data_IF_942960773351
#
_entry.id   IF_942960773351
#
_cell.length_a   1.000
_cell.length_b   1.000
_cell.length_c   1.000
_cell.angle_alpha   90.00
_cell.angle_beta   90.00
_cell.angle_gamma   90.00
#
_symmetry.space_group_name_H-M   'P 1'
#
loop_
_entity.id
_entity.type
_entity.pdbx_description
1 polymer ?
#
# COMPACT_ATOMS: atom_id res chain seq x y z
N UNK A 1 10.94 -4.53 -3.56
CA UNK A 1 9.75 -2.64 -4.14
C UNK A 1 9.14 -2.74 -2.91
N UNK A 2 8.49 -1.50 -2.92
CA UNK A 2 7.45 -1.69 -1.64
C UNK A 2 6.17 -0.93 -2.72
N UNK A 3 5.03 -0.91 -2.26
CA UNK A 3 3.76 -0.50 -2.37
C UNK A 3 2.95 0.00 -1.49
N UNK A 4 2.09 1.45 -1.73
CA UNK A 4 1.62 2.23 -0.94
C UNK A 4 0.17 2.36 -2.17
N UNK A 5 -1.07 1.67 -1.79
CA UNK A 5 -2.56 1.74 -1.68
C UNK A 5 -3.21 2.53 -1.20
N UNK A 6 -3.89 3.74 -2.43
CA UNK A 6 -4.96 4.32 -2.29
C UNK A 6 -6.04 3.82 -1.65
N UNK A 7 -7.36 4.01 -1.03
CA UNK A 7 -8.77 3.03 -1.26
C UNK A 7 -9.83 3.85 -0.13
N UNK A 8 -10.58 3.06 0.01
CA UNK A 8 -11.66 3.53 1.02
C UNK A 8 -12.61 2.45 1.32
N UNK A 9 -12.47 2.27 2.41
CA UNK A 9 -13.25 0.88 3.43
C UNK A 9 -14.61 1.24 3.07
N UNK A 10 -15.16 2.17 2.41
CA UNK A 10 -17.10 2.15 2.06
C UNK A 10 -17.33 1.39 1.16
N UNK A 11 -16.16 0.57 0.73
CA UNK A 11 -15.88 -0.16 -1.05
C UNK A 11 -15.75 -1.31 -0.42
N UNK A 12 -16.12 -2.69 -0.59
CA UNK A 12 -16.00 -3.77 -0.44
C UNK A 12 -14.34 -4.94 -0.34
N UNK A 13 -14.00 -3.96 -1.35
CA UNK A 13 -12.31 -4.46 -1.68
C UNK A 13 -11.74 -3.04 -1.71
N UNK A 14 -11.13 -2.84 0.22
CA UNK A 14 -9.92 -1.85 0.24
C UNK A 14 -8.99 -2.09 -0.29
N UNK A 15 -8.87 -1.22 -1.27
CA UNK A 15 -7.30 -1.33 -2.00
C UNK A 15 -6.77 -2.43 -2.69
N UNK A 16 -7.75 -2.84 -3.39
CA UNK A 16 -7.57 -4.20 -4.14
C UNK A 16 -6.23 -4.28 -5.19
N UNK A 17 -6.75 -3.01 -5.67
CA UNK A 17 -5.75 -2.81 -7.02
C UNK A 17 -4.13 -2.95 -6.55
N UNK A 18 -3.59 -2.37 -5.26
CA UNK A 18 -2.68 -2.02 -5.11
C UNK A 18 -1.91 -3.44 -3.87
N UNK A 19 -3.39 -4.45 -3.69
CA UNK A 19 -2.76 -5.74 -3.32
C UNK A 19 -2.22 -6.57 -4.34
N UNK A 20 -3.22 -6.19 -5.46
CA UNK A 20 -2.92 -7.29 -6.89
C UNK A 20 -1.43 -6.89 -6.76
N UNK A 21 -1.13 -5.60 -6.97
CA UNK A 21 0.50 -5.37 -7.64
C UNK A 21 1.48 -5.80 -6.80
N UNK A 22 1.32 -5.65 -5.60
CA UNK A 22 2.13 -6.09 -4.69
C UNK A 22 2.38 -8.19 -4.45
N UNK A 23 1.26 -8.41 -4.60
CA UNK A 23 1.35 -10.07 -4.79
C UNK A 23 1.86 -10.24 -6.00
N UNK A 24 1.73 -9.75 -7.68
CA UNK A 24 2.14 -9.88 -8.57
C UNK A 24 3.64 -9.17 -8.88
N UNK A 25 4.39 -8.13 -7.90
CA UNK A 25 5.56 -8.50 -7.81
C UNK A 25 6.68 -8.84 -7.22
N UNK A 26 6.08 -9.84 -6.16
CA UNK A 26 6.24 -10.78 -5.34
C UNK A 26 6.54 -12.17 -6.25
N UNK A 27 5.43 -12.45 -6.83
CA UNK A 27 4.94 -13.76 -7.90
C UNK A 27 6.07 -13.62 -9.17
N UNK A 28 6.53 -12.58 -9.85
CA UNK A 28 7.59 -12.26 -10.84
C UNK A 28 8.93 -12.20 -9.84
N UNK A 29 9.26 -12.35 -8.89
CA UNK A 29 10.23 -12.72 -7.94
C UNK A 29 11.13 -11.31 -7.91
N UNK A 30 10.53 -10.35 -7.35
CA UNK A 30 10.67 -9.15 -6.79
C UNK A 30 10.95 -9.56 -5.16
N UNK A 31 12.07 -8.60 -4.72
CA UNK A 31 11.88 -8.94 -3.03
C UNK A 31 10.90 -7.68 -2.88
N UNK A 32 10.28 -8.10 -1.81
CA UNK A 32 9.83 -6.85 -0.72
C UNK A 32 10.44 -6.46 -0.06
N UNK A 33 10.37 -4.28 0.03
CA UNK A 33 11.70 -4.12 1.15
C UNK A 33 10.87 -3.57 2.04
N UNK A 34 9.75 -3.04 2.07
CA UNK A 34 8.51 -2.71 2.71
C UNK A 34 7.24 -3.49 2.85
N UNK A 35 6.15 -4.01 3.78
CA UNK A 35 4.71 -4.25 3.88
C UNK A 35 4.08 -3.59 3.15
N UNK A 36 3.13 -3.53 2.42
CA UNK A 36 1.84 -3.24 1.52
C UNK A 36 1.54 -1.75 2.80
N UNK A 37 2.07 -0.66 2.41
CA UNK A 37 1.17 0.99 2.75
C UNK A 37 -0.44 0.80 2.33
N UNK A 38 -1.41 1.21 3.42
CA UNK A 38 -2.66 1.71 2.87
C UNK A 38 -3.25 2.78 3.72
N UNK A 39 -3.76 3.85 2.65
CA UNK A 39 -4.34 4.53 2.96
C UNK A 39 -5.50 5.07 2.53
N UNK A 40 -6.72 4.89 3.71
CA UNK A 40 -8.09 5.18 4.02
C UNK A 40 -8.85 6.02 3.41
N UNK A 41 -9.57 6.58 2.46
CA UNK A 41 -9.93 8.44 2.39
C UNK A 41 -10.82 8.35 3.38
N UNK A 42 -11.33 8.16 3.89
CA UNK A 42 -12.52 7.83 4.93
C UNK A 42 -11.15 8.36 6.19
N UNK A 43 -10.56 7.98 6.60
CA UNK A 43 -9.57 8.40 7.85
C UNK A 43 -7.90 8.24 7.94
N UNK A 44 -7.47 9.17 7.93
CA UNK A 44 -6.25 9.53 8.19
C UNK A 44 -5.54 9.01 7.14
N UNK A 45 -5.78 9.34 5.40
CA UNK A 45 -5.05 8.93 4.09
C UNK A 45 -3.80 9.08 4.37
N UNK A 46 -3.46 10.64 4.57
CA UNK A 46 -2.11 11.82 4.76
C UNK A 46 -1.34 11.16 5.46
N UNK A 47 -2.03 10.86 6.85
CA UNK A 47 -1.29 10.04 7.80
C UNK A 47 -0.62 9.18 7.91
N UNK A 48 -1.23 8.23 7.08
CA UNK A 48 -0.69 6.77 6.83
C UNK A 48 0.06 6.75 5.59
N UNK A 49 -0.11 7.76 4.76
CA UNK A 49 1.08 8.15 3.48
C UNK A 49 2.77 8.42 4.12
N UNK A 50 2.69 9.64 5.09
CA UNK A 50 3.75 9.80 5.82
C UNK A 50 4.57 8.92 6.16
N UNK A 51 3.74 8.33 6.83
CA UNK A 51 4.48 7.24 7.94
C UNK A 51 4.85 6.21 7.14
N UNK A 52 4.25 5.37 5.84
CA UNK A 52 4.86 4.60 5.13
C UNK A 52 5.83 5.16 4.18
N UNK A 53 5.89 6.31 3.97
CA UNK A 53 6.78 7.60 2.84
C UNK A 53 8.14 7.33 3.91
N UNK A 54 7.96 7.89 5.21
CA UNK A 54 9.29 8.31 6.09
C UNK A 54 10.04 6.19 5.75
N UNK A 55 9.66 5.67 6.07
CA UNK A 55 9.49 4.09 6.47
C UNK A 55 10.42 3.74 4.74
N UNK A 56 9.94 3.70 3.60
CA UNK A 56 10.14 3.66 2.65
C UNK A 56 11.53 4.40 2.08
N UNK A 57 11.92 5.29 2.43
CA UNK A 57 12.78 6.80 1.95
C UNK A 57 13.94 6.33 3.09
N UNK A 58 13.95 5.62 3.95
CA UNK A 58 15.21 5.59 5.27
C UNK A 58 16.30 4.73 4.33
#
# INVERSE_FOLDING_TARGET
FCVFGLGSRAYPHFCAFARAVDTRLEELGGERLLQLGQGDELCGQEEAFRGWAQAAFQ
#
